data_IF_340315390225
#
_entry.id   IF_340315390225
#
_cell.length_a   1.000
_cell.length_b   1.000
_cell.length_c   1.000
_cell.angle_alpha   90.00
_cell.angle_beta   90.00
_cell.angle_gamma   90.00
#
_symmetry.space_group_name_H-M   'P 1'
#
loop_
_entity.id
_entity.type
_entity.pdbx_description
1 polymer ?
#
# COMPACT_ATOMS: atom_id res chain seq x y z
N UNK A 1 -0.69 13.95 8.35
CA UNK A 1 0.01 13.08 7.34
C UNK A 1 -0.72 13.69 6.07
N UNK A 2 -1.77 13.02 6.72
CA UNK A 2 -2.84 13.48 5.07
C UNK A 2 -2.66 14.99 4.28
N UNK A 3 -2.72 15.48 5.60
CA UNK A 3 -2.65 17.34 4.80
C UNK A 3 -0.93 17.41 4.17
N UNK A 4 0.26 16.87 4.71
CA UNK A 4 1.12 16.83 4.31
C UNK A 4 1.11 16.15 2.68
N UNK A 5 1.32 15.17 2.19
CA UNK A 5 0.63 14.82 1.22
C UNK A 5 -0.31 15.35 -0.02
N UNK A 6 -0.97 16.42 0.78
CA UNK A 6 -1.81 16.85 -0.16
C UNK A 6 -1.36 18.30 -0.61
N UNK A 7 -0.28 18.95 -0.22
CA UNK A 7 0.91 19.55 -0.40
C UNK A 7 1.39 19.58 -1.69
N UNK A 8 1.01 20.47 -3.00
CA UNK A 8 1.56 20.14 -4.25
C UNK A 8 2.77 19.74 -4.73
N UNK A 9 3.63 19.98 -3.76
CA UNK A 9 5.11 20.26 -3.84
C UNK A 9 5.16 18.65 -3.40
N UNK A 10 4.76 18.24 -2.31
CA UNK A 10 5.02 16.45 -2.00
C UNK A 10 3.96 15.88 -2.74
N UNK A 11 2.99 16.34 -3.16
CA UNK A 11 2.36 15.19 -4.70
C UNK A 11 3.00 15.14 -5.74
N UNK A 12 3.63 16.30 -6.57
CA UNK A 12 4.55 16.04 -7.30
C UNK A 12 5.75 15.46 -7.38
N UNK A 13 6.07 15.88 -6.11
CA UNK A 13 7.03 14.70 -5.62
C UNK A 13 7.18 13.25 -6.27
N UNK A 14 5.63 12.77 -5.55
CA UNK A 14 5.11 11.61 -5.66
C UNK A 14 4.82 10.96 -7.32
N UNK A 15 4.38 11.84 -7.87
CA UNK A 15 3.91 11.71 -9.16
C UNK A 15 4.62 11.56 -9.74
N UNK A 16 5.92 12.30 -9.37
CA UNK A 16 7.24 11.93 -10.29
C UNK A 16 7.72 10.90 -10.45
N UNK A 17 7.91 9.90 -9.37
CA UNK A 17 8.25 8.81 -8.95
C UNK A 17 7.16 7.74 -9.47
N UNK A 18 5.95 7.95 -10.56
CA UNK A 18 5.35 6.87 -10.37
C UNK A 18 4.28 6.64 -9.50
N UNK A 19 4.26 7.46 -8.26
CA UNK A 19 3.36 6.67 -7.36
C UNK A 19 2.05 7.98 -7.14
N UNK A 20 0.87 7.21 -6.99
CA UNK A 20 -0.38 8.12 -7.05
C UNK A 20 -0.59 8.01 -4.96
N UNK A 21 -0.12 9.32 -4.70
CA UNK A 21 -0.36 9.53 -3.82
C UNK A 21 -1.74 9.73 -2.77
N UNK A 22 -2.13 8.36 -2.52
CA UNK A 22 -3.53 8.55 -1.80
C UNK A 22 -3.37 8.44 -0.78
N UNK A 23 -3.72 9.29 0.24
CA UNK A 23 -3.81 9.55 1.57
C UNK A 23 -5.13 8.56 1.85
N UNK A 24 -4.61 7.70 2.32
CA UNK A 24 -5.88 6.55 2.74
C UNK A 24 -5.75 6.68 4.49
N UNK A 25 -7.49 6.58 4.75
CA UNK A 25 -8.01 6.47 6.18
C UNK A 25 -6.76 5.40 6.65
N UNK A 26 -6.57 5.37 7.97
CA UNK A 26 -5.91 4.61 8.83
C UNK A 26 -6.53 2.73 8.89
N UNK A 27 -8.42 3.69 9.02
CA UNK A 27 -8.56 2.27 8.78
C UNK A 27 -8.40 1.59 7.45
N UNK A 28 -8.55 2.67 6.27
CA UNK A 28 -8.47 2.05 4.98
C UNK A 28 -7.29 0.76 4.73
N UNK A 29 -6.00 1.76 5.17
CA UNK A 29 -4.62 1.01 5.15
C UNK A 29 -4.89 0.25 5.80
N UNK A 30 -5.74 -0.38 7.56
CA UNK A 30 -5.76 -1.57 8.10
C UNK A 30 -6.35 -2.80 7.24
N UNK A 31 -7.39 -2.49 6.31
CA UNK A 31 -8.18 -3.19 5.67
C UNK A 31 -7.83 -3.85 4.40
N UNK A 32 -6.44 -2.62 3.96
CA UNK A 32 -6.03 -3.13 2.96
C UNK A 32 -4.62 -4.22 3.20
N UNK A 33 -4.00 -4.17 4.36
CA UNK A 33 -2.83 -4.69 4.40
C UNK A 33 -3.85 -6.49 5.26
N UNK A 34 -4.99 -6.32 5.96
CA UNK A 34 -5.61 -7.65 6.63
C UNK A 34 -5.77 -8.26 4.81
N UNK A 35 -6.87 -7.72 4.33
CA UNK A 35 -7.36 -8.47 2.87
C UNK A 35 -5.83 -8.77 1.84
N UNK A 36 -4.75 -8.37 1.46
CA UNK A 36 -3.66 -9.06 1.04
C UNK A 36 -2.69 -9.69 1.82
N UNK A 37 -2.91 -10.01 3.67
CA UNK A 37 -2.00 -11.04 4.23
C UNK A 37 -2.55 -12.15 4.30
N UNK A 38 -4.08 -12.03 4.28
CA UNK A 38 -5.17 -13.32 3.42
C UNK A 38 -4.28 -14.32 1.92
N UNK A 39 -4.75 -13.27 1.30
CA UNK A 39 -4.68 -13.67 -0.70
C UNK A 39 -3.45 -14.13 -0.49
N UNK A 40 -2.18 -13.51 -0.24
CA UNK A 40 -0.72 -14.05 -0.27
C UNK A 40 -0.35 -15.12 0.67
N UNK A 41 -1.09 -15.01 1.82
CA UNK A 41 -0.38 -16.50 2.55
C UNK A 41 -1.38 -17.67 1.74
N UNK A 42 -2.46 -17.60 1.31
CA UNK A 42 -3.37 -18.37 0.61
C UNK A 42 -2.54 -18.96 -0.81
N UNK A 43 -2.11 -17.79 -1.27
CA UNK A 43 -0.95 -18.38 -2.29
C UNK A 43 0.14 -18.47 -2.22
N UNK A 44 0.59 -18.33 -1.28
CA UNK A 44 2.35 -19.01 -0.80
C UNK A 44 1.71 -20.80 -0.39
N UNK A 45 0.78 -20.74 0.37
CA UNK A 45 0.62 -22.12 0.61
C UNK A 45 0.05 -23.03 -0.49
N UNK A 46 -0.34 -22.46 -1.37
CA UNK A 46 -0.96 -23.22 -2.64
C UNK A 46 0.54 -23.42 -3.57
N UNK A 47 1.20 -22.58 -3.69
CA UNK A 47 2.16 -22.38 -4.33
C UNK A 47 3.75 -23.53 -3.65
N UNK A 48 3.79 -23.36 -2.45
CA UNK A 48 4.71 -23.90 -1.91
C UNK A 48 6.06 -22.64 -2.15
N UNK A 49 5.72 -21.67 -2.36
CA UNK A 49 6.40 -20.58 -2.23
C UNK A 49 7.32 -20.84 -0.74
N UNK A 50 8.40 -20.75 -0.56
CA UNK A 50 9.87 -20.30 0.54
C UNK A 50 10.32 -18.96 0.37
N UNK A 51 11.27 -18.26 1.48
CA UNK A 51 11.95 -16.97 1.57
C UNK A 51 13.11 -17.30 1.72
N UNK A 52 13.61 -18.48 1.10
CA UNK A 52 15.04 -19.29 1.32
C UNK A 52 15.70 -18.94 0.07
#
# INVERSE_FOLDING_TARGET
LKDILALPEVRSAFETQGMDPAASSPEEFRRLVETDAGRWAELIKARGITAD
#
